data_IF_602124503264
#
_entry.id   IF_602124503264
#
_cell.length_a   1.000
_cell.length_b   1.000
_cell.length_c   1.000
_cell.angle_alpha   90.00
_cell.angle_beta   90.00
_cell.angle_gamma   90.00
#
_symmetry.space_group_name_H-M   'P 1'
#
loop_
_entity.id
_entity.type
_entity.pdbx_description
1 polymer ?
#
# COMPACT_ATOMS: atom_id res chain seq x y z
N UNK A 1 -51.58 -27.67 20.53
CA UNK A 1 -49.72 -27.78 20.63
C UNK A 1 -49.15 -26.87 19.37
N UNK A 2 -48.73 -25.50 19.20
CA UNK A 2 -48.12 -25.29 18.03
C UNK A 2 -46.98 -24.44 18.11
N UNK A 3 -46.22 -24.74 19.46
CA UNK A 3 -45.07 -23.76 19.98
C UNK A 3 -43.63 -24.84 19.28
N UNK A 4 -43.70 -25.98 19.25
CA UNK A 4 -42.48 -26.74 19.12
C UNK A 4 -41.85 -26.30 17.77
N UNK A 5 -42.34 -25.72 16.85
CA UNK A 5 -41.76 -25.70 15.57
C UNK A 5 -41.25 -23.82 14.90
N UNK A 6 -41.40 -23.11 15.80
CA UNK A 6 -41.32 -21.75 15.83
C UNK A 6 -39.44 -21.46 15.65
N UNK A 7 -39.33 -22.25 17.26
CA UNK A 7 -37.75 -22.63 17.71
C UNK A 7 -36.50 -22.61 16.80
N UNK A 8 -37.01 -23.63 15.92
CA UNK A 8 -35.73 -24.15 14.68
C UNK A 8 -35.16 -22.96 13.53
N UNK A 9 -36.78 -22.14 13.78
CA UNK A 9 -36.92 -21.29 12.76
C UNK A 9 -35.97 -20.26 12.86
N UNK A 10 -36.10 -19.31 14.05
CA UNK A 10 -35.55 -18.39 14.96
C UNK A 10 -33.86 -18.85 14.88
N UNK A 11 -34.11 -20.20 15.09
CA UNK A 11 -32.29 -20.78 15.24
C UNK A 11 -31.42 -20.49 13.97
N UNK A 12 -31.83 -21.05 13.01
CA UNK A 12 -32.00 -20.64 11.98
C UNK A 12 -31.41 -19.31 11.16
N UNK A 13 -32.62 -18.30 11.63
CA UNK A 13 -32.50 -16.97 11.21
C UNK A 13 -30.81 -16.12 11.73
N UNK A 14 -30.93 -16.64 12.97
CA UNK A 14 -29.69 -15.83 13.56
C UNK A 14 -28.51 -16.69 13.31
N UNK A 15 -28.46 -17.78 12.61
CA UNK A 15 -26.96 -18.23 12.20
C UNK A 15 -26.69 -17.70 10.70
N UNK A 16 -27.90 -17.44 9.98
CA UNK A 16 -27.79 -17.20 8.79
C UNK A 16 -26.90 -15.41 9.17
N UNK A 17 -27.66 -14.52 10.52
CA UNK A 17 -27.41 -13.09 9.92
C UNK A 17 -25.43 -13.30 10.82
N UNK A 18 -25.68 -14.02 11.69
CA UNK A 18 -23.88 -14.59 12.45
C UNK A 18 -23.18 -14.63 10.99
N UNK A 19 -23.41 -15.52 10.04
CA UNK A 19 -22.55 -15.83 8.84
C UNK A 19 -22.55 -14.92 7.82
N UNK A 20 -23.65 -13.77 7.43
CA UNK A 20 -23.35 -12.34 7.34
C UNK A 20 -22.61 -11.72 7.84
N UNK A 21 -22.45 -11.19 8.78
CA UNK A 21 -22.34 -11.16 10.16
C UNK A 21 -20.63 -10.71 9.98
N UNK A 22 -20.17 -12.28 9.96
CA UNK A 22 -18.79 -12.85 9.73
C UNK A 22 -18.27 -12.68 8.31
N UNK A 23 -18.88 -12.69 7.44
CA UNK A 23 -18.31 -12.31 6.08
C UNK A 23 -17.79 -10.98 5.55
N UNK A 24 -19.22 -10.10 6.07
CA UNK A 24 -19.24 -8.67 6.51
C UNK A 24 -17.88 -8.11 6.78
N UNK A 25 -17.23 -8.01 7.87
CA UNK A 25 -16.13 -7.93 8.54
C UNK A 25 -15.07 -8.76 8.07
N UNK A 26 -14.71 -9.56 7.39
CA UNK A 26 -14.06 -10.13 6.77
C UNK A 26 -13.55 -9.28 4.95
N UNK A 27 -14.29 -8.86 4.84
CA UNK A 27 -14.47 -7.99 3.72
C UNK A 27 -13.91 -7.04 3.65
N UNK A 28 -14.32 -5.78 4.94
CA UNK A 28 -13.55 -4.68 5.09
C UNK A 28 -12.27 -5.26 5.32
N UNK A 29 -11.57 -5.97 5.58
CA UNK A 29 -10.13 -5.90 5.50
C UNK A 29 -9.28 -6.39 4.52
N UNK A 30 -10.08 -6.51 3.34
CA UNK A 30 -9.39 -7.26 1.63
C UNK A 30 -9.23 -5.89 1.16
N UNK A 31 -9.68 -4.94 1.21
CA UNK A 31 -9.68 -3.85 0.02
C UNK A 31 -9.43 -2.59 1.11
N UNK A 32 -8.08 -2.45 1.52
CA UNK A 32 -7.71 -0.93 1.15
C UNK A 32 -7.04 -0.79 0.29
N UNK A 33 -8.37 0.13 -1.05
CA UNK A 33 -8.14 0.99 -1.80
C UNK A 33 -7.25 2.40 -0.86
N UNK A 34 -5.86 2.07 -0.63
CA UNK A 34 -4.92 2.91 -0.21
C UNK A 34 -4.89 3.83 -2.02
N UNK A 35 -6.10 5.49 -1.45
CA UNK A 35 -5.69 6.13 -2.22
C UNK A 35 -4.56 6.70 -1.54
N UNK A 36 -3.26 6.53 -1.78
CA UNK A 36 -1.91 7.28 -1.79
C UNK A 36 -2.66 8.51 -2.47
N UNK A 37 -1.94 9.45 -1.09
CA UNK A 37 -1.75 11.13 -1.78
C UNK A 37 -0.83 11.54 -2.96
N UNK A 38 -1.19 12.15 -3.69
CA UNK A 38 0.03 12.17 -4.67
C UNK A 38 0.96 13.58 -4.08
N UNK A 39 1.93 13.45 -4.07
CA UNK A 39 2.67 14.93 -3.34
C UNK A 39 3.73 14.65 -4.39
N UNK A 40 4.35 15.62 -4.05
CA UNK A 40 5.94 16.73 -4.83
C UNK A 40 6.76 15.77 -3.64
N UNK A 41 7.61 14.69 -3.76
CA UNK A 41 9.37 14.49 -2.92
C UNK A 41 10.55 15.44 -3.83
N UNK A 42 11.09 15.32 -2.71
CA UNK A 42 12.78 16.10 -3.08
C UNK A 42 13.41 14.74 -2.99
N UNK A 43 14.16 14.49 -3.99
CA UNK A 43 15.41 13.88 -3.59
C UNK A 43 16.48 14.38 -2.93
N UNK A 44 16.72 13.63 -1.55
CA UNK A 44 17.70 14.22 -0.32
C UNK A 44 18.98 13.39 -0.96
N UNK A 45 19.14 12.13 -0.87
CA UNK A 45 20.47 11.45 -0.88
C UNK A 45 20.44 9.82 -1.95
N UNK A 46 20.84 9.36 -2.42
CA UNK A 46 20.79 8.35 -3.49
C UNK A 46 22.15 7.28 -3.38
N UNK A 47 21.71 5.89 -2.81
CA UNK A 47 22.70 5.18 -2.79
C UNK A 47 22.58 4.27 -3.76
N UNK A 48 23.75 3.70 -4.13
CA UNK A 48 23.87 2.28 -4.87
C UNK A 48 24.46 1.21 -4.04
N UNK A 49 24.07 -0.14 -3.90
CA UNK A 49 24.78 -0.50 -3.55
C UNK A 49 24.44 -2.43 -3.89
N UNK A 50 25.57 -3.23 -3.70
CA UNK A 50 25.03 -5.22 -4.94
C UNK A 50 25.12 -5.48 -3.42
N UNK A 51 23.99 -6.08 -3.67
CA UNK A 51 23.11 -6.66 -2.25
C UNK A 51 23.71 -8.57 -3.28
N UNK A 52 24.33 -9.47 -2.43
CA UNK A 52 24.74 -10.83 -2.91
C UNK A 52 23.60 -11.68 -2.76
N UNK A 53 22.07 -11.39 -2.57
CA UNK A 53 20.46 -12.38 -2.88
C UNK A 53 19.90 -11.44 -3.67
N UNK A 54 20.08 -10.13 -3.63
CA UNK A 54 18.73 -9.40 -4.27
C UNK A 54 19.63 -8.71 -6.00
N UNK A 55 20.95 -8.48 -5.96
CA UNK A 55 21.66 -7.87 -7.09
C UNK A 55 22.29 -6.46 -6.51
N UNK A 56 21.62 -5.66 -7.77
CA UNK A 56 21.96 -4.24 -7.94
C UNK A 56 20.85 -3.70 -7.60
N UNK A 57 21.00 -2.55 -6.03
CA UNK A 57 20.04 -2.46 -5.35
C UNK A 57 19.93 -0.63 -5.59
N UNK A 58 19.59 -0.12 -6.07
CA UNK A 58 19.31 1.63 -6.51
C UNK A 58 18.13 2.07 -5.36
N UNK A 59 18.33 2.58 -4.31
CA UNK A 59 17.99 3.22 -3.22
C UNK A 59 17.90 5.20 -3.43
N UNK A 60 17.15 5.36 -3.12
CA UNK A 60 16.63 6.90 -3.10
C UNK A 60 16.26 7.58 -1.63
N UNK A 61 16.71 8.29 -1.17
CA UNK A 61 15.70 8.81 0.15
C UNK A 61 15.19 10.23 -0.23
N UNK A 62 13.90 10.31 0.06
CA UNK A 62 12.86 11.29 -0.38
C UNK A 62 12.31 12.00 0.81
N UNK A 63 12.73 13.26 0.56
CA UNK A 63 11.60 13.98 1.73
C UNK A 63 10.57 14.77 1.51
N UNK A 64 9.61 14.57 2.06
CA UNK A 64 8.31 14.92 1.32
C UNK A 64 7.59 15.95 3.00
N UNK A 65 7.90 16.81 2.91
CA UNK A 65 7.52 17.93 3.61
C UNK A 65 8.77 17.73 4.83
N UNK A 66 8.34 17.59 6.14
CA UNK A 66 9.31 17.87 6.94
C UNK A 66 9.99 16.00 7.32
N UNK A 67 9.15 14.91 6.64
CA UNK A 67 9.33 13.31 6.72
C UNK A 67 10.42 12.97 5.77
N UNK A 68 11.42 12.13 5.86
CA UNK A 68 12.01 11.61 5.10
C UNK A 68 11.78 10.20 4.85
N UNK A 69 11.93 9.34 3.66
CA UNK A 69 11.26 8.22 3.15
C UNK A 69 12.36 7.36 2.55
N UNK A 70 12.85 6.19 2.39
CA UNK A 70 13.81 5.33 1.97
C UNK A 70 12.80 4.27 0.52
N UNK A 71 12.89 4.63 -0.60
CA UNK A 71 12.13 3.70 -0.82
C UNK A 71 12.92 3.47 -1.98
N UNK A 72 13.35 1.92 -2.87
CA UNK A 72 13.89 1.74 -4.08
C UNK A 72 13.77 1.54 -5.28
N UNK A 73 14.35 1.92 -6.73
CA UNK A 73 14.27 2.83 -7.49
C UNK A 73 14.55 2.09 -8.61
N UNK A 74 14.40 2.37 -9.47
CA UNK A 74 14.88 1.36 -11.05
C UNK A 74 16.10 2.02 -11.46
N UNK A 75 17.32 1.39 -12.25
CA UNK A 75 18.15 1.40 -12.59
C UNK A 75 18.37 2.51 -13.64
N UNK A 76 17.17 2.78 -14.42
CA UNK A 76 16.76 3.76 -15.37
C UNK A 76 16.46 5.34 -14.76
N UNK A 77 15.51 5.12 -13.79
CA UNK A 77 15.21 6.50 -12.76
C UNK A 77 16.58 6.68 -11.99
N UNK A 78 16.82 5.65 -11.53
CA UNK A 78 18.62 6.11 -10.90
C UNK A 78 19.53 6.74 -11.42
N UNK A 79 19.99 6.88 -12.78
CA UNK A 79 20.80 7.08 -13.49
C UNK A 79 20.24 8.60 -14.32
N UNK A 80 18.99 9.24 -13.76
CA UNK A 80 18.25 10.00 -14.49
C UNK A 80 17.91 11.26 -13.45
N UNK A 81 17.95 10.90 -11.85
CA UNK A 81 17.99 11.87 -10.86
C UNK A 81 19.06 11.67 -9.97
N UNK A 82 19.27 13.35 -9.25
CA UNK A 82 20.25 13.77 -8.41
C UNK A 82 19.30 14.43 -7.34
N UNK A 83 20.04 14.88 -6.19
CA UNK A 83 19.88 15.16 -5.05
C UNK A 83 19.08 16.76 -5.72
N UNK A 84 18.32 16.89 -4.76
CA UNK A 84 17.42 18.07 -5.16
C UNK A 84 16.46 18.20 -6.05
N UNK A 85 16.01 16.65 -7.12
CA UNK A 85 15.41 16.20 -8.39
C UNK A 85 13.96 16.36 -7.53
N UNK A 86 12.92 16.48 -8.25
CA UNK A 86 11.06 16.67 -7.76
C UNK A 86 10.93 15.76 -8.46
N UNK A 87 10.38 14.59 -7.66
CA UNK A 87 9.40 13.47 -8.26
C UNK A 87 7.99 13.66 -7.47
N UNK A 88 7.14 13.07 -8.12
CA UNK A 88 6.08 12.81 -7.77
C UNK A 88 5.59 11.54 -7.19
N UNK A 89 5.05 11.59 -6.20
CA UNK A 89 5.06 10.16 -5.39
C UNK A 89 3.53 10.24 -4.70
N UNK A 90 3.39 8.76 -4.69
CA UNK A 90 1.76 8.64 -3.59
C UNK A 90 2.52 8.19 -2.13
N UNK A 91 2.08 9.12 -1.49
CA UNK A 91 2.13 9.11 0.00
C UNK A 91 1.31 8.14 0.31
N UNK A 92 1.52 6.83 1.30
CA UNK A 92 0.64 6.02 1.99
C UNK A 92 1.01 6.06 2.90
N UNK A 93 0.38 6.81 4.28
CA UNK A 93 0.59 6.94 5.52
C UNK A 93 2.08 6.71 6.03
N UNK A 94 3.04 5.74 6.34
CA UNK A 94 4.21 5.17 6.41
C UNK A 94 5.00 5.23 5.47
N UNK A 95 4.78 5.12 4.03
CA UNK A 95 5.56 4.85 2.79
C UNK A 95 5.47 5.71 2.03
N UNK A 96 6.44 5.56 0.96
CA UNK A 96 6.22 6.32 -0.01
C UNK A 96 6.62 5.43 -1.62
N UNK A 97 5.19 5.49 -2.52
CA UNK A 97 5.77 4.63 -3.68
C UNK A 97 5.45 5.93 -4.73
N UNK A 98 6.59 5.98 -5.89
CA UNK A 98 6.91 5.94 -6.97
C UNK A 98 5.61 5.67 -7.99
N UNK A 99 5.35 6.54 -9.02
CA UNK A 99 4.09 6.05 -9.91
C UNK A 99 4.84 5.13 -10.93
N UNK A 100 4.21 3.83 -11.52
CA UNK A 100 4.56 3.17 -11.91
C UNK A 100 4.99 3.94 -13.68
N UNK A 101 4.31 5.21 -13.91
CA UNK A 101 4.46 6.06 -15.01
C UNK A 101 6.37 6.24 -15.31
N UNK A 102 6.86 5.61 -13.95
CA UNK A 102 8.01 6.39 -14.53
C UNK A 102 9.21 5.41 -15.19
N UNK A 103 7.92 3.63 -15.90
CA UNK A 103 8.24 2.88 -16.71
C UNK A 103 7.86 4.08 -17.92
N UNK A 104 8.94 4.69 -18.18
CA UNK A 104 9.25 5.40 -19.66
C UNK A 104 9.66 4.34 -19.94
N UNK A 105 9.00 4.26 -21.60
CA UNK A 105 8.75 2.80 -22.53
C UNK A 105 10.24 3.79 -23.33
#
# INVERSE_FOLDING_TARGET
MKIKTLLPLVVVIVAIVFLVNLNLKNFNEIVPKQEGKPVTAEVIDKKYRVDTKVGKVHEVTLKVGEKTYNTLIKEELYSKVDNGTRLEVLQYKDRVKLYDSYDLK
#
